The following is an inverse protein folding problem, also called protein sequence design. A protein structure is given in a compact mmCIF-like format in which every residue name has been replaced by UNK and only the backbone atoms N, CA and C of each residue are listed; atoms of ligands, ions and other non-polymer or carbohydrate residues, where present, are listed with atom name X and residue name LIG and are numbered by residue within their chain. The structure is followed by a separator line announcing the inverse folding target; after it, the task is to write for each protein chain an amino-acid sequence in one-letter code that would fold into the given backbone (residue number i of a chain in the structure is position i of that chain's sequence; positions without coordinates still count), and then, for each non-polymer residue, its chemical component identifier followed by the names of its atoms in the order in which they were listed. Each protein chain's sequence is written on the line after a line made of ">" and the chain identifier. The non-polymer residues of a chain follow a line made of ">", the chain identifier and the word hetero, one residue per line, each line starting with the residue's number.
data_IF_660360143360
#
_entry.id   IF_660360143360
#
_cell.length_a   1.000
_cell.length_b   1.000
_cell.length_c   1.000
_cell.angle_alpha   90.00
_cell.angle_beta   90.00
_cell.angle_gamma   90.00
#
_symmetry.space_group_name_H-M   'P 1'
#
loop_
_entity.id
_entity.type
_entity.pdbx_description
1 polymer ?
#
# COMPACT_ATOMS: atom_id res chain seq x y z
N UNK A 1 6.53 -21.41 23.46
CA UNK A 1 4.84 -20.74 22.62
C UNK A 1 5.28 -19.70 21.89
N UNK A 2 5.14 -19.82 20.44
CA UNK A 2 5.73 -18.53 19.28
C UNK A 2 3.74 -17.79 19.49
N UNK A 3 4.16 -16.72 19.48
CA UNK A 3 3.19 -15.75 19.61
C UNK A 3 3.00 -14.67 18.50
N UNK A 4 2.24 -14.06 17.52
CA UNK A 4 2.04 -12.89 17.02
C UNK A 4 2.87 -11.55 17.80
N UNK A 5 3.69 -10.95 17.73
CA UNK A 5 4.07 -9.79 17.84
C UNK A 5 2.50 -8.70 17.39
N UNK A 6 2.18 -8.34 18.57
CA UNK A 6 1.10 -7.19 18.66
C UNK A 6 1.78 -5.65 19.04
N UNK A 7 3.27 -5.52 19.08
CA UNK A 7 3.74 -3.78 19.00
C UNK A 7 3.50 -3.12 17.63
N UNK A 8 2.62 -1.69 18.15
CA UNK A 8 2.15 -0.74 17.44
C UNK A 8 4.25 -0.90 16.83
N UNK A 9 3.79 -0.36 15.23
CA UNK A 9 5.45 -0.32 14.44
C UNK A 9 4.66 1.20 13.35
N UNK A 10 5.46 2.30 13.97
CA UNK A 10 4.91 3.45 13.67
C UNK A 10 5.99 3.69 11.85
N UNK A 11 5.00 3.82 10.91
CA UNK A 11 5.77 3.80 9.89
C UNK A 11 4.90 5.53 9.07
N UNK A 12 5.73 6.06 8.39
CA UNK A 12 5.65 7.01 7.23
C UNK A 12 4.50 7.04 5.96
N UNK A 13 3.94 7.66 6.11
CA UNK A 13 2.51 7.24 5.24
C UNK A 13 3.11 8.60 3.76
N UNK A 14 3.86 9.51 4.20
CA UNK A 14 4.33 10.09 2.72
C UNK A 14 6.32 10.26 3.19
N UNK A 15 6.79 10.90 2.10
CA UNK A 15 8.39 11.19 2.45
C UNK A 15 9.10 9.90 2.68
N UNK A 16 8.77 8.53 2.89
CA UNK A 16 9.50 7.77 3.73
C UNK A 16 11.06 7.81 2.56
N UNK A 17 12.16 8.37 2.94
CA UNK A 17 13.02 8.37 2.52
C UNK A 17 14.31 7.35 2.47
N UNK A 18 14.59 6.35 1.47
CA UNK A 18 15.54 5.88 1.74
C UNK A 18 17.12 5.56 0.72
N UNK A 19 17.36 7.23 1.13
CA UNK A 19 18.91 7.72 0.29
C UNK A 19 19.99 6.81 1.27
N UNK A 20 19.54 6.82 2.55
CA UNK A 20 20.65 6.08 3.49
C UNK A 20 20.99 4.57 3.24
N UNK A 21 19.71 4.01 2.60
CA UNK A 21 19.92 2.74 2.77
C UNK A 21 20.33 2.04 1.10
N UNK A 22 19.68 2.89 0.08
CA UNK A 22 20.06 2.56 -1.22
C UNK A 22 21.21 3.27 -1.87
N UNK A 23 22.16 2.38 -2.29
CA UNK A 23 23.40 3.07 -3.18
C UNK A 23 22.70 4.08 -4.40
N UNK A 24 22.93 5.25 -4.23
CA UNK A 24 23.01 6.31 -5.44
C UNK A 24 24.18 5.73 -6.58
N UNK A 25 23.65 5.60 -7.88
CA UNK A 25 24.27 5.23 -8.71
C UNK A 25 25.19 6.45 -9.63
N UNK A 26 23.97 7.41 -9.43
CA UNK A 26 24.71 8.48 -10.04
C UNK A 26 24.02 9.56 -9.21
N UNK A 27 24.70 10.96 -9.06
CA UNK A 27 24.52 12.07 -8.62
C UNK A 27 23.69 12.91 -9.02
N UNK A 28 22.84 12.40 -10.21
CA UNK A 28 21.49 12.78 -11.19
C UNK A 28 20.54 12.21 -10.50
N UNK A 29 20.53 11.06 -10.35
CA UNK A 29 19.78 10.48 -9.56
C UNK A 29 18.73 11.23 -8.46
N UNK A 30 17.21 10.92 -8.68
CA UNK A 30 16.45 11.80 -7.79
C UNK A 30 17.08 10.83 -6.27
N UNK A 31 16.76 11.44 -5.29
CA UNK A 31 16.55 11.06 -3.99
C UNK A 31 15.57 10.12 -4.10
N UNK A 32 15.55 8.60 -3.82
CA UNK A 32 14.57 7.47 -3.56
C UNK A 32 13.86 7.76 -2.60
N UNK A 33 12.69 8.31 -3.13
CA UNK A 33 11.25 9.05 -1.88
C UNK A 33 10.24 7.71 -2.56
N UNK A 34 9.70 7.51 -1.20
CA UNK A 34 8.23 6.90 -1.55
C UNK A 34 6.71 7.27 -0.65
N UNK A 35 5.90 7.16 -1.37
CA UNK A 35 4.94 6.95 -0.53
C UNK A 35 4.22 5.83 -0.70
N UNK A 36 3.47 5.75 0.67
CA UNK A 36 2.65 4.76 1.05
C UNK A 36 1.15 4.40 0.24
N UNK A 37 0.79 3.06 -0.51
CA UNK A 37 -0.52 3.40 -0.88
C UNK A 37 -1.32 2.35 -0.82
N UNK A 38 -0.73 1.06 -0.09
CA UNK A 38 -1.52 -0.03 0.53
C UNK A 38 -0.53 -0.44 1.85
N UNK A 39 -1.39 -0.86 2.58
CA UNK A 39 -1.17 -1.81 3.87
C UNK A 39 -2.21 -2.97 4.00
N UNK A 40 -1.50 -3.91 3.76
CA UNK A 40 -2.56 -5.18 4.66
C UNK A 40 -2.66 -5.48 6.00
N UNK A 41 -3.79 -5.50 6.89
CA UNK A 41 -3.97 -6.14 8.15
C UNK A 41 -3.88 -7.09 8.82
N UNK A 42 -3.49 -8.22 9.48
CA UNK A 42 -3.80 -8.87 10.02
C UNK A 42 -4.34 -9.24 11.32
N UNK A 43 -5.79 -9.63 11.86
CA UNK A 43 -6.16 -9.85 13.09
C UNK A 43 -6.21 -11.30 13.58
N UNK A 44 -5.28 -11.26 14.35
CA UNK A 44 -5.56 -12.73 14.90
C UNK A 44 -4.03 -13.48 15.44
N UNK A 45 -3.74 -14.38 15.20
CA UNK A 45 -2.49 -15.02 16.06
C UNK A 45 -1.72 -15.80 15.10
N UNK A 46 -0.38 -16.56 14.96
CA UNK A 46 0.09 -17.11 13.97
C UNK A 46 -0.81 -18.03 12.99
N UNK A 47 -1.95 -18.96 14.24
CA UNK A 47 -2.77 -20.11 13.72
C UNK A 47 -4.02 -19.56 12.92
N UNK A 48 -4.11 -18.30 12.31
CA UNK A 48 -5.30 -18.00 11.42
C UNK A 48 -5.57 -16.72 12.37
N UNK A 49 -6.19 -16.16 11.30
CA UNK A 49 -6.90 -14.25 11.87
C UNK A 49 -7.63 -14.14 10.62
N UNK A 50 -7.81 -12.42 10.61
CA UNK A 50 -8.61 -12.11 9.36
C UNK A 50 -7.82 -11.00 8.68
N UNK A 51 -8.16 -11.21 7.35
CA UNK A 51 -7.13 -9.84 6.59
C UNK A 51 -7.64 -9.04 6.09
N UNK A 52 -7.62 -7.72 5.85
CA UNK A 52 -7.83 -6.34 5.44
C UNK A 52 -6.77 -5.85 4.80
N UNK A 53 -7.08 -4.89 3.87
CA UNK A 53 -6.38 -3.93 3.23
C UNK A 53 -6.91 -2.63 3.62
N UNK A 54 -5.86 -1.40 3.88
CA UNK A 54 -6.10 0.00 3.51
C UNK A 54 -5.44 0.16 2.00
N UNK A 55 -6.45 0.84 0.84
CA UNK A 55 -5.27 1.14 -0.23
C UNK A 55 -5.67 2.57 -0.59
N UNK A 56 -4.95 3.57 -1.02
CA UNK A 56 -5.12 4.78 -1.94
C UNK A 56 -5.72 5.03 -3.00
N UNK A 57 -6.17 5.26 -3.15
CA UNK A 57 -7.13 5.01 -4.64
C UNK A 57 -6.21 6.12 -5.62
N UNK A 58 -5.07 6.38 -5.98
CA UNK A 58 -4.01 7.55 -6.39
C UNK A 58 -4.94 8.63 -6.68
N UNK A 59 -5.61 8.48 -7.95
CA UNK A 59 -6.21 9.64 -8.61
C UNK A 59 -7.35 10.62 -8.16
N UNK A 60 -8.16 9.67 -6.72
CA UNK A 60 -9.15 10.63 -5.92
C UNK A 60 -8.34 11.04 -4.79
N UNK A 61 -7.09 10.62 -5.22
CA UNK A 61 -6.62 10.82 -3.59
C UNK A 61 -6.90 10.78 -2.36
N UNK A 62 -8.15 9.63 -2.23
CA UNK A 62 -8.54 9.10 -0.92
C UNK A 62 -7.93 7.67 -0.20
N UNK A 63 -7.85 7.36 0.62
CA UNK A 63 -7.75 6.01 1.12
C UNK A 63 -9.41 5.40 1.54
N UNK A 64 -9.15 3.98 1.19
CA UNK A 64 -10.30 3.11 1.37
C UNK A 64 -9.86 1.97 1.83
N UNK A 65 -11.13 1.15 2.69
CA UNK A 65 -10.81 0.12 3.74
C UNK A 65 -11.27 -1.08 3.15
N UNK A 66 -10.96 -1.96 2.46
CA UNK A 66 -11.09 -3.07 2.35
C UNK A 66 -11.61 -4.35 3.02
N UNK A 67 -12.30 -4.58 2.99
CA UNK A 67 -12.92 -6.11 4.21
C UNK A 67 -13.76 -7.22 3.65
N UNK A 68 -13.22 -7.72 2.54
CA UNK A 68 -14.02 -9.12 2.56
C UNK A 68 -14.89 -8.13 1.03
N UNK A 69 -16.27 -8.32 1.17
CA UNK A 69 -17.00 -7.83 0.50
C UNK A 69 -17.50 -6.34 1.06
N UNK A 70 -17.00 -5.89 1.72
CA UNK A 70 -17.33 -4.14 2.55
C UNK A 70 -16.21 -3.58 1.89
N UNK A 71 -16.42 -2.49 1.63
CA UNK A 71 -15.37 -0.89 0.80
C UNK A 71 -15.74 0.43 1.88
N UNK A 72 -15.03 0.50 2.44
CA UNK A 72 -15.38 1.61 3.17
C UNK A 72 -14.43 3.21 2.58
N UNK A 73 -14.78 4.49 2.66
CA UNK A 73 -13.81 5.54 2.66
C UNK A 73 -13.33 5.37 4.25
N UNK A 74 -12.03 5.75 4.28
CA UNK A 74 -11.50 5.72 5.46
C UNK A 74 -10.60 7.16 5.71
N UNK A 75 -10.35 7.74 6.62
CA UNK A 75 -9.31 9.04 7.02
C UNK A 75 -8.08 8.19 7.18
N UNK A 76 -6.73 8.96 6.66
CA UNK A 76 -5.23 8.73 6.94
C UNK A 76 -4.74 8.62 8.38
N UNK A 77 -5.59 9.00 8.70
CA UNK A 77 -4.99 8.54 10.72
C UNK A 77 -5.75 7.59 11.19
N UNK A 78 -6.65 6.55 10.51
CA UNK A 78 -6.64 5.34 10.36
C UNK A 78 -5.71 4.13 10.33
N UNK A 79 -4.90 4.60 9.02
CA UNK A 79 -4.12 4.01 8.51
C UNK A 79 -2.92 3.06 9.26
N UNK A 80 -3.03 3.54 10.00
CA UNK A 80 -1.40 3.42 11.35
C UNK A 80 -2.05 2.08 12.33
N UNK A 81 -2.03 1.26 12.05
CA UNK A 81 -2.80 0.32 13.46
C UNK A 81 -1.70 -0.61 13.93
N UNK A 82 -1.72 -1.05 15.06
CA UNK A 82 -0.95 -2.71 15.62
C UNK A 82 -1.50 -3.71 14.59
N UNK A 83 -2.38 -3.76 13.96
CA UNK A 83 -3.04 -5.04 12.86
C UNK A 83 -1.55 -4.93 11.80
N UNK A 84 -1.03 -3.58 11.37
CA UNK A 84 -0.43 -3.46 10.17
C UNK A 84 0.61 -4.53 9.60
N UNK A 85 0.42 -5.57 9.04
CA UNK A 85 1.60 -6.45 8.98
C UNK A 85 2.62 -6.70 7.37
N UNK A 86 1.90 -6.07 6.20
CA UNK A 86 2.87 -5.43 5.29
C UNK A 86 2.20 -4.26 4.61
N UNK A 87 3.72 -3.28 4.49
CA UNK A 87 3.46 -2.09 3.68
C UNK A 87 3.99 -2.15 2.04
N UNK A 88 3.32 -1.59 1.12
CA UNK A 88 3.36 -1.50 0.04
C UNK A 88 3.80 -0.11 -0.09
N UNK A 89 5.03 0.62 -0.51
CA UNK A 89 5.07 1.96 -1.10
C UNK A 89 5.83 1.84 -2.50
N UNK A 90 5.41 3.12 -3.26
CA UNK A 90 5.39 3.43 -4.40
C UNK A 90 6.54 4.42 -4.59
N UNK A 91 8.15 4.21 -5.15
CA UNK A 91 8.50 5.10 -5.91
C UNK A 91 7.91 6.51 -6.49
N UNK A 92 8.52 7.77 -5.54
CA UNK A 92 7.80 8.70 -6.08
C UNK A 92 8.91 9.45 -7.18
N UNK A 93 8.78 8.95 -8.47
CA UNK A 93 9.72 9.40 -9.66
C UNK A 93 8.55 10.66 -10.20
N UNK A 94 9.01 11.77 -10.66
CA UNK A 94 8.54 13.01 -11.33
C UNK A 94 7.55 12.39 -12.10
N UNK A 95 6.14 12.55 -12.08
CA UNK A 95 4.68 12.54 -12.25
C UNK A 95 4.52 12.44 -13.81
N UNK A 96 5.95 12.76 -14.58
CA UNK A 96 5.61 12.49 -16.04
C UNK A 96 4.99 11.28 -16.74
N UNK A 97 4.87 10.14 -15.75
CA UNK A 97 4.48 8.38 -16.15
C UNK A 97 3.61 8.30 -15.19
N UNK A 98 2.63 9.14 -15.05
CA UNK A 98 1.14 8.26 -14.70
C UNK A 98 0.55 7.13 -16.04
N UNK A 99 0.92 5.59 -16.25
CA UNK A 99 0.18 4.80 -17.10
C UNK A 99 -1.76 5.55 -17.29
N UNK A 100 -1.34 6.40 -17.92
CA UNK A 100 -2.66 6.97 -18.42
C UNK A 100 -2.80 6.18 -19.32
N UNK A 101 -4.00 5.16 -19.21
CA UNK A 101 -4.76 4.41 -20.54
C UNK A 101 -3.79 3.26 -20.39
N UNK A 102 -3.91 2.47 -19.54
CA UNK A 102 -3.78 0.73 -20.07
C UNK A 102 -4.75 0.56 -19.73
N UNK A 103 -5.25 0.13 -21.75
CA UNK A 103 -6.42 -0.53 -21.81
C UNK A 103 -6.98 -1.57 -20.99
N UNK A 104 -7.87 -1.64 -21.02
CA UNK A 104 -8.72 -2.90 -19.61
C UNK A 104 -8.76 -3.91 -21.03
N UNK A 105 -8.16 -4.78 -20.97
CA UNK A 105 -8.35 -6.34 -21.70
C UNK A 105 -9.50 -6.45 -21.69
N UNK A 106 -10.53 -5.91 -22.42
CA UNK A 106 -11.97 -6.87 -22.90
C UNK A 106 -12.39 -8.01 -22.53
N UNK A 107 -11.04 -8.73 -23.28
CA UNK A 107 -11.26 -10.15 -23.55
C UNK A 107 -11.02 -10.72 -22.48
N UNK A 108 -10.10 -10.68 -21.30
CA UNK A 108 -10.46 -10.87 -19.99
C UNK A 108 -11.69 -10.75 -19.40
N UNK A 109 -11.75 -9.62 -18.96
CA UNK A 109 -13.41 -9.12 -18.53
C UNK A 109 -14.68 -9.73 -19.59
N UNK A 110 -14.70 -10.29 -20.60
CA UNK A 110 -15.43 -10.70 -21.22
C UNK A 110 -15.63 -12.72 -20.49
N UNK A 111 -14.28 -12.85 -20.55
CA UNK A 111 -13.88 -14.31 -19.72
C UNK A 111 -14.37 -14.31 -18.47
N UNK A 112 -14.81 -13.38 -17.93
CA UNK A 112 -14.92 -13.59 -16.04
C UNK A 112 -16.67 -13.67 -16.08
N UNK A 113 -17.49 -13.39 -17.43
CA UNK A 113 -19.00 -14.26 -17.37
C UNK A 113 -19.05 -15.22 -17.59
N UNK A 114 -19.46 -15.78 -16.31
CA UNK A 114 -20.21 -17.08 -16.66
C UNK A 114 -21.90 -17.30 -16.83
#
# INVERSE_FOLDING_TARGET
>A
MKNKLDTFVNFPIHDLDMSKYVKQTSRRDPPPMYELYAVINHYGGLGGGHYSAYAKLVEEDNWYHFDDSHVSSVNEDEIRTSAAYVLFYRCVRDSSAVARDVPIDTDMVDSLKT
#
